data_IF_055410585853
#
_entry.id   IF_055410585853
#
_cell.length_a   1.000
_cell.length_b   1.000
_cell.length_c   1.000
_cell.angle_alpha   90.00
_cell.angle_beta   90.00
_cell.angle_gamma   90.00
#
_symmetry.space_group_name_H-M   'P 1'
#
loop_
_entity.id
_entity.type
_entity.pdbx_description
1 polymer ?
#
# COMPACT_ATOMS: atom_id res chain seq x y z
N UNK A 1 11.19 6.35 -26.19
CA UNK A 1 10.39 5.98 -24.52
C UNK A 1 10.08 4.57 -24.34
N UNK A 2 9.37 4.42 -25.35
CA UNK A 2 8.86 3.03 -25.78
C UNK A 2 9.69 1.69 -25.46
N UNK A 3 10.90 2.27 -26.53
CA UNK A 3 11.88 1.47 -26.84
C UNK A 3 12.55 1.21 -25.32
N UNK A 4 12.98 2.44 -25.10
CA UNK A 4 13.88 1.67 -23.39
C UNK A 4 13.16 1.70 -22.44
N UNK A 5 11.54 1.45 -22.55
CA UNK A 5 10.89 1.20 -21.43
C UNK A 5 11.36 -0.74 -21.73
N UNK A 6 10.83 -0.76 -22.83
CA UNK A 6 11.17 -2.62 -23.51
C UNK A 6 12.68 -3.08 -23.14
N UNK A 7 13.38 -1.98 -23.41
CA UNK A 7 14.91 -2.68 -22.73
C UNK A 7 15.05 -2.60 -20.99
N UNK A 8 14.48 -2.43 -20.45
CA UNK A 8 14.55 -2.51 -19.07
C UNK A 8 13.21 -3.29 -18.32
N UNK A 9 11.80 -3.71 -18.95
CA UNK A 9 10.89 -4.48 -18.64
C UNK A 9 10.53 -4.98 -19.96
N UNK A 10 10.40 -6.42 -20.59
CA UNK A 10 9.74 -6.80 -21.60
C UNK A 10 8.36 -7.12 -21.59
N UNK A 11 8.09 -7.56 -20.29
CA UNK A 11 6.42 -7.84 -20.43
C UNK A 11 5.46 -6.36 -19.73
N UNK A 12 5.56 -4.91 -20.14
CA UNK A 12 5.02 -4.05 -20.00
C UNK A 12 4.48 -3.54 -21.73
N UNK A 13 3.38 -3.55 -21.68
CA UNK A 13 2.79 -2.96 -23.38
C UNK A 13 1.96 -1.84 -22.62
N UNK A 14 1.37 -0.97 -23.78
CA UNK A 14 1.18 0.23 -23.74
C UNK A 14 -0.36 -0.14 -23.53
N UNK A 15 -1.09 0.64 -22.39
CA UNK A 15 -2.22 0.54 -21.84
C UNK A 15 -3.45 1.38 -21.89
N UNK A 16 -2.89 2.95 -22.43
CA UNK A 16 -3.71 3.81 -22.54
C UNK A 16 -2.64 5.17 -22.42
N UNK A 17 -2.96 5.86 -22.29
CA UNK A 17 -2.25 7.11 -21.38
C UNK A 17 -3.38 8.45 -20.54
N UNK A 18 -3.22 9.28 -20.00
CA UNK A 18 -3.07 10.01 -19.12
C UNK A 18 -3.34 12.02 -19.17
N UNK A 19 -4.17 12.49 -18.51
CA UNK A 19 -4.22 13.98 -19.27
C UNK A 19 -4.65 14.54 -17.67
N UNK A 20 -4.07 15.68 -17.53
CA UNK A 20 -3.64 16.77 -16.64
C UNK A 20 -5.49 17.03 -16.58
N UNK A 21 -6.43 16.80 -16.45
CA UNK A 21 -7.82 17.81 -16.36
C UNK A 21 -8.61 17.36 -15.45
N UNK A 22 -10.27 18.04 -15.28
CA UNK A 22 -10.92 17.03 -14.06
C UNK A 22 -12.35 16.53 -15.26
N UNK A 23 -12.42 16.78 -16.08
CA UNK A 23 -13.03 16.08 -17.58
C UNK A 23 -12.04 15.76 -18.61
N UNK A 24 -12.85 14.87 -19.25
CA UNK A 24 -12.51 14.77 -21.00
C UNK A 24 -12.95 15.91 -21.72
N UNK A 25 -11.89 16.42 -22.46
CA UNK A 25 -12.08 17.46 -23.38
C UNK A 25 -12.14 17.31 -24.82
N UNK A 26 -12.42 17.92 -25.75
CA UNK A 26 -12.14 18.03 -27.18
C UNK A 26 -10.99 17.41 -27.63
N UNK A 27 -10.09 17.96 -27.18
CA UNK A 27 -8.43 17.25 -27.90
C UNK A 27 -8.44 15.67 -27.41
N UNK A 28 -9.05 15.64 -26.39
CA UNK A 28 -8.76 14.26 -25.94
C UNK A 28 -9.46 12.94 -26.84
N UNK A 29 -10.54 13.18 -28.01
CA UNK A 29 -10.56 12.53 -28.88
C UNK A 29 -9.86 12.26 -29.99
N UNK A 30 -8.72 13.62 -30.27
CA UNK A 30 -7.64 13.31 -31.41
C UNK A 30 -6.60 12.82 -30.78
N UNK A 31 -6.15 13.14 -29.42
CA UNK A 31 -5.46 12.01 -28.69
C UNK A 31 -5.35 10.56 -28.71
N UNK A 32 -6.76 10.20 -28.70
CA UNK A 32 -7.56 8.76 -28.10
C UNK A 32 -7.36 7.97 -29.44
N UNK A 33 -7.48 8.83 -30.47
CA UNK A 33 -7.51 8.13 -31.79
C UNK A 33 -6.07 7.50 -32.41
N UNK A 34 -4.95 8.71 -32.11
CA UNK A 34 -3.68 8.04 -32.64
C UNK A 34 -3.52 7.16 -32.00
N UNK A 35 -3.87 6.37 -29.79
CA UNK A 35 -3.44 5.29 -29.10
C UNK A 35 -4.07 4.46 -30.04
N UNK A 36 -5.25 4.92 -30.26
CA UNK A 36 -6.48 3.62 -30.70
C UNK A 36 -5.53 2.74 -31.54
N UNK A 37 -4.34 3.42 -32.85
CA UNK A 37 -3.69 2.73 -33.62
C UNK A 37 -2.67 1.27 -32.79
N UNK A 38 -2.36 2.27 -31.55
CA UNK A 38 -0.84 1.53 -30.93
C UNK A 38 -1.69 0.64 -30.16
N UNK A 39 -2.63 0.54 -29.95
CA UNK A 39 -3.49 -0.43 -28.49
C UNK A 39 -4.76 -0.35 -28.77
N UNK A 40 -5.18 -1.68 -28.97
CA UNK A 40 -6.45 -2.35 -28.72
C UNK A 40 -7.68 -1.66 -27.17
N UNK A 41 -8.48 -0.84 -27.54
CA UNK A 41 -9.03 -0.34 -26.46
C UNK A 41 -8.27 0.71 -25.01
N UNK A 42 -7.80 1.77 -25.82
CA UNK A 42 -6.65 2.37 -25.16
C UNK A 42 -7.44 2.61 -23.54
N UNK A 43 -6.80 2.94 -22.66
CA UNK A 43 -7.70 3.58 -21.21
C UNK A 43 -7.04 4.97 -21.01
N UNK A 44 -7.99 5.82 -21.19
CA UNK A 44 -7.84 7.33 -21.12
C UNK A 44 -8.00 8.12 -19.53
N UNK A 45 -7.06 8.18 -18.83
CA UNK A 45 -7.01 8.92 -17.51
C UNK A 45 -6.53 10.12 -17.22
N UNK A 46 -7.53 10.79 -16.48
CA UNK A 46 -7.57 11.77 -15.73
C UNK A 46 -7.21 12.34 -14.72
N UNK A 47 -6.58 13.13 -14.57
CA UNK A 47 -6.31 13.59 -13.12
C UNK A 47 -6.20 15.59 -12.72
N UNK A 48 -7.00 15.38 -11.83
CA UNK A 48 -7.56 17.11 -11.79
C UNK A 48 -6.46 17.24 -10.72
N UNK A 49 -5.86 18.37 -11.03
CA UNK A 49 -4.85 19.09 -10.29
C UNK A 49 -5.57 20.07 -9.37
N UNK A 50 -6.92 20.49 -10.03
CA UNK A 50 -7.35 21.80 -9.34
C UNK A 50 -7.56 21.93 -7.89
N UNK A 51 -8.13 20.29 -7.38
CA UNK A 51 -8.41 19.94 -6.13
C UNK A 51 -9.30 20.48 -5.57
N UNK A 52 -10.76 21.15 -6.27
CA UNK A 52 -11.95 22.18 -5.71
C UNK A 52 -12.28 21.66 -4.48
N UNK A 53 -12.35 20.04 -4.44
CA UNK A 53 -12.80 19.36 -2.98
C UNK A 53 -11.96 18.78 -2.29
N UNK A 54 -10.62 19.90 -2.61
CA UNK A 54 -9.50 19.39 -1.10
C UNK A 54 -8.73 17.94 -1.54
N UNK A 55 -9.32 17.24 -2.75
CA UNK A 55 -8.34 15.60 -2.80
C UNK A 55 -8.29 16.01 -4.38
N UNK A 56 -7.06 15.42 -4.96
CA UNK A 56 -7.04 14.94 -6.40
C UNK A 56 -8.02 14.08 -6.73
N UNK A 57 -8.67 14.27 -7.75
CA UNK A 57 -9.90 13.42 -8.22
C UNK A 57 -9.19 12.73 -9.54
N UNK A 58 -8.68 11.32 -9.35
CA UNK A 58 -8.42 10.84 -10.53
C UNK A 58 -9.46 9.90 -11.28
N UNK A 59 -10.04 9.59 -12.63
CA UNK A 59 -10.90 9.32 -13.30
C UNK A 59 -10.27 8.68 -14.85
N UNK A 60 -10.74 7.20 -14.97
CA UNK A 60 -10.70 6.58 -15.75
C UNK A 60 -11.55 6.06 -16.93
N UNK A 61 -11.50 6.35 -17.93
CA UNK A 61 -12.70 6.10 -19.44
C UNK A 61 -11.94 4.93 -20.49
N UNK A 62 -12.77 4.22 -20.83
CA UNK A 62 -13.18 3.70 -22.25
C UNK A 62 -13.65 4.40 -23.37
N UNK A 63 -12.60 4.52 -24.29
CA UNK A 63 -14.15 4.79 -25.41
C UNK A 63 -14.92 3.83 -26.07
N UNK A 64 -15.78 4.31 -27.02
CA UNK A 64 -17.28 3.74 -26.96
C UNK A 64 -17.42 4.55 -28.46
N UNK A 65 -16.95 3.67 -30.04
CA UNK A 65 -17.73 4.79 -31.08
C UNK A 65 -19.28 4.62 -31.00
N UNK A 66 -19.81 5.43 -31.08
CA UNK A 66 -21.20 5.81 -31.27
C UNK A 66 -21.44 6.34 -32.44
N UNK A 67 -21.87 6.26 -33.89
CA UNK A 67 -22.34 6.82 -35.04
C UNK A 67 -23.69 6.37 -35.44
N UNK A 68 -24.22 7.03 -35.93
CA UNK A 68 -25.81 6.68 -37.27
C UNK A 68 -25.07 6.00 -38.23
N UNK A 69 -25.06 4.89 -39.23
CA UNK A 69 -24.30 4.51 -40.28
C UNK A 69 -24.94 5.55 -41.06
N UNK A 70 -23.91 6.49 -42.11
CA UNK A 70 -23.63 7.34 -43.02
C UNK A 70 -23.68 9.04 -42.31
N UNK A 71 -23.95 9.05 -40.93
CA UNK A 71 -23.62 10.36 -40.52
C UNK A 71 -22.51 10.66 -39.65
N UNK A 72 -22.46 11.60 -38.64
CA UNK A 72 -21.32 11.99 -37.74
C UNK A 72 -20.78 10.72 -36.44
N UNK A 73 -19.40 9.98 -37.06
CA UNK A 73 -19.39 9.32 -36.00
C UNK A 73 -18.16 10.08 -34.99
N UNK A 74 -18.82 9.70 -33.71
CA UNK A 74 -18.18 10.37 -32.69
C UNK A 74 -17.27 9.42 -31.18
N UNK A 75 -16.46 10.11 -30.69
CA UNK A 75 -15.99 8.78 -29.50
C UNK A 75 -16.86 9.60 -28.10
N UNK A 76 -17.26 8.81 -27.52
CA UNK A 76 -17.90 8.65 -26.25
C UNK A 76 -16.85 7.89 -24.95
N UNK A 77 -16.40 8.89 -24.35
CA UNK A 77 -16.08 8.10 -22.95
C UNK A 77 -16.78 8.05 -21.87
N UNK A 78 -16.39 6.95 -21.53
CA UNK A 78 -17.50 5.62 -20.67
C UNK A 78 -16.44 5.79 -19.90
N UNK A 79 -17.06 6.32 -18.17
CA UNK A 79 -15.97 6.40 -16.75
C UNK A 79 -16.06 4.72 -16.55
N UNK A 80 -14.87 4.37 -16.05
CA UNK A 80 -14.99 2.97 -15.64
C UNK A 80 -14.17 3.35 -13.78
N UNK A 81 -14.78 2.34 -13.05
CA UNK A 81 -13.98 2.16 -11.78
C UNK A 81 -12.78 1.63 -11.79
N UNK A 82 -11.90 2.35 -10.96
CA UNK A 82 -10.23 2.25 -11.11
C UNK A 82 -9.86 1.75 -9.37
N UNK A 83 -8.36 1.13 -9.67
CA UNK A 83 -8.27 1.15 -7.59
C UNK A 83 -7.07 1.09 -8.32
N UNK A 84 -6.52 1.90 -7.14
CA UNK A 84 -4.77 1.93 -6.67
C UNK A 84 -4.37 0.27 -6.40
N UNK A 85 -3.68 -0.65 -6.76
CA UNK A 85 -3.38 -1.65 -5.94
C UNK A 85 -1.68 -1.39 -5.89
N UNK A 86 -1.75 -1.66 -4.58
CA UNK A 86 0.52 -1.15 -4.04
C UNK A 86 0.77 -2.99 -4.18
N UNK A 87 2.11 -3.48 -4.66
CA UNK A 87 2.75 -4.21 -4.17
C UNK A 87 3.36 -4.25 -2.59
N UNK A 88 3.38 -5.30 -1.51
CA UNK A 88 3.90 -5.46 -0.43
C UNK A 88 4.96 -4.79 -0.29
N UNK A 89 6.14 -4.28 -1.09
CA UNK A 89 7.00 -3.39 -0.56
C UNK A 89 6.87 -1.92 -0.96
N UNK A 90 5.99 -1.71 -1.68
CA UNK A 90 5.66 -0.39 -2.33
C UNK A 90 4.58 0.16 -1.14
N UNK A 91 3.45 -0.87 -0.58
CA UNK A 91 2.56 -0.08 0.43
C UNK A 91 3.05 0.44 2.17
N UNK A 92 4.77 -0.48 2.08
CA UNK A 92 5.41 -0.01 3.37
C UNK A 92 6.25 1.27 2.78
N UNK A 93 6.51 1.32 1.89
CA UNK A 93 7.15 2.70 1.44
C UNK A 93 6.20 3.80 1.10
N UNK A 94 4.81 3.88 0.81
CA UNK A 94 3.87 4.86 1.00
C UNK A 94 3.09 5.16 2.23
N UNK A 95 2.97 4.20 3.20
CA UNK A 95 2.64 4.21 4.85
C UNK A 95 3.90 5.18 4.87
N UNK A 96 4.76 4.85 4.94
CA UNK A 96 6.32 5.84 5.61
C UNK A 96 6.35 6.76 4.92
N UNK A 97 6.29 7.05 3.68
CA UNK A 97 6.21 8.49 2.99
C UNK A 97 5.25 9.38 3.19
N UNK A 98 3.67 8.58 3.41
CA UNK A 98 2.50 9.43 3.80
C UNK A 98 2.74 9.95 5.43
N UNK A 99 3.77 9.53 6.23
CA UNK A 99 3.58 10.05 7.80
C UNK A 99 4.43 11.56 7.42
N UNK A 100 4.88 11.70 6.67
CA UNK A 100 5.47 12.95 5.86
C UNK A 100 4.81 13.81 5.12
N UNK A 101 3.15 14.02 5.31
CA UNK A 101 2.03 14.62 4.92
C UNK A 101 2.34 16.08 5.52
N UNK A 102 3.52 17.06 4.97
CA UNK A 102 3.66 18.22 5.74
C UNK A 102 4.58 19.44 5.01
N UNK A 103 5.11 18.81 4.02
CA UNK A 103 6.05 19.45 3.61
C UNK A 103 7.43 19.58 3.97
N UNK A 104 7.84 18.76 5.18
CA UNK A 104 8.97 19.01 5.80
C UNK A 104 10.04 18.69 4.43
N UNK A 105 10.99 19.56 4.55
CA UNK A 105 12.10 19.56 3.77
C UNK A 105 12.94 18.00 4.18
N UNK A 106 12.96 17.55 5.24
CA UNK A 106 13.89 16.40 5.79
C UNK A 106 13.43 15.31 5.36
N UNK A 107 14.26 14.71 4.42
CA UNK A 107 13.94 13.20 4.49
C UNK A 107 13.12 12.29 5.68
N UNK A 108 12.08 11.76 5.30
CA UNK A 108 11.94 10.36 6.03
C UNK A 108 12.59 9.75 7.05
N UNK A 109 12.72 9.49 8.26
CA UNK A 109 13.94 9.07 9.08
C UNK A 109 13.28 7.74 8.72
N UNK A 110 13.63 6.76 8.76
CA UNK A 110 14.01 5.38 8.56
C UNK A 110 13.74 5.26 10.01
N UNK A 111 12.66 4.90 11.04
CA UNK A 111 12.62 4.39 12.22
C UNK A 111 13.48 2.74 12.79
N UNK A 112 13.97 3.31 13.53
CA UNK A 112 14.51 2.04 14.43
C UNK A 112 13.37 0.95 14.49
N UNK A 113 13.46 -0.64 14.06
CA UNK A 113 12.92 -1.18 14.63
C UNK A 113 11.94 -1.42 15.79
N UNK A 114 12.60 -0.78 16.52
CA UNK A 114 12.17 -1.05 18.16
C UNK A 114 10.97 -0.02 18.14
N UNK A 115 11.25 1.01 18.13
CA UNK A 115 10.55 2.26 17.92
C UNK A 115 9.12 2.19 16.70
N UNK A 116 8.98 1.96 15.44
CA UNK A 116 8.29 0.93 14.61
C UNK A 116 7.52 0.20 15.41
N UNK A 117 7.56 -0.67 15.98
CA UNK A 117 6.96 -1.72 16.83
C UNK A 117 6.20 -1.27 17.68
N UNK A 118 6.74 -0.18 18.69
CA UNK A 118 6.46 0.16 19.61
C UNK A 118 5.05 1.21 19.23
N UNK A 119 5.26 2.09 17.65
CA UNK A 119 4.21 2.80 17.41
C UNK A 119 2.87 2.13 16.78
N UNK A 120 3.34 1.14 16.15
CA UNK A 120 2.34 -0.06 16.14
C UNK A 120 1.44 -0.69 16.44
N UNK A 121 2.10 -0.92 17.92
CA UNK A 121 1.20 -1.38 19.32
C UNK A 121 0.31 -0.11 19.46
N UNK A 122 0.62 1.28 19.90
CA UNK A 122 0.11 2.00 19.93
C UNK A 122 -1.46 2.23 19.20
N UNK A 123 -1.36 2.17 17.87
CA UNK A 123 -2.13 1.93 16.61
C UNK A 123 -2.90 1.23 16.73
N UNK A 124 -2.47 -0.50 17.07
CA UNK A 124 -3.22 -1.64 17.11
C UNK A 124 -4.34 -1.22 18.98
N UNK A 125 -3.76 -0.34 20.04
CA UNK A 125 -4.65 -0.65 20.94
C UNK A 125 -5.11 0.40 20.76
N UNK A 126 -5.51 1.49 19.81
CA UNK A 126 -6.73 2.63 19.83
C UNK A 126 -7.19 2.07 18.72
N UNK A 127 -7.16 1.48 18.20
CA UNK A 127 -8.36 0.42 17.05
C UNK A 127 -8.85 -0.77 17.74
N UNK A 128 -8.42 -1.31 18.74
CA UNK A 128 -8.81 -2.07 19.87
C UNK A 128 -9.69 -1.58 20.90
N UNK A 129 -9.65 0.47 21.13
CA UNK A 129 -10.44 0.64 21.85
C UNK A 129 -11.79 1.20 21.19
N UNK A 130 -11.71 1.45 19.43
CA UNK A 130 -12.81 2.02 19.22
C UNK A 130 -13.32 0.38 18.47
N UNK A 131 -13.04 -1.01 18.53
CA UNK A 131 -13.53 -2.02 18.25
C UNK A 131 -14.35 -2.52 19.65
N UNK A 132 -13.95 -1.87 20.76
CA UNK A 132 -14.39 -2.50 22.17
C UNK A 132 -15.72 -1.42 22.31
N UNK A 133 -15.58 -0.09 21.91
CA UNK A 133 -16.42 0.68 22.05
C UNK A 133 -17.76 0.91 21.33
N UNK A 134 -17.79 -0.17 19.76
CA UNK A 134 -18.55 -0.04 18.95
C UNK A 134 -19.22 -1.28 19.75
N UNK A 135 -18.69 -2.49 19.97
CA UNK A 135 -19.07 -3.77 20.64
C UNK A 135 -20.59 -3.20 21.90
N UNK A 136 -19.99 -2.33 22.99
CA UNK A 136 -20.30 -1.97 24.00
C UNK A 136 -21.48 -1.38 23.29
N UNK A 137 -21.58 -0.36 22.30
CA UNK A 137 -22.87 0.48 21.92
C UNK A 137 -24.02 -0.40 21.39
N UNK A 138 -23.07 -2.11 20.82
CA UNK A 138 -24.66 -2.67 20.24
C UNK A 138 -24.94 -3.59 21.43
N UNK A 139 -24.42 -3.88 22.30
CA UNK A 139 -24.47 -4.73 23.22
C UNK A 139 -26.03 -4.23 24.18
N UNK A 140 -25.72 -2.55 24.13
CA UNK A 140 -26.57 -1.98 24.76
C UNK A 140 -27.55 -0.74 24.53
N UNK A 141 -27.56 -1.53 22.90
CA UNK A 141 -28.62 -1.49 21.97
C UNK A 141 -28.80 -0.08 21.34
N UNK A 142 -27.56 0.89 21.58
CA UNK A 142 -27.52 1.86 20.99
C UNK A 142 -27.35 1.99 19.30
N UNK A 143 -27.06 1.00 19.07
CA UNK A 143 -26.26 0.70 17.55
C UNK A 143 -27.13 -0.62 17.31
N UNK A 144 -27.80 -0.21 16.06
CA UNK A 144 -27.55 -2.14 15.53
C UNK A 144 -27.06 -2.47 14.72
N UNK A 145 -26.19 -3.59 15.41
CA UNK A 145 -25.31 -4.63 14.94
C UNK A 145 -24.95 -5.07 13.25
N UNK A 146 -23.89 -5.18 13.11
CA UNK A 146 -23.54 -5.50 12.12
C UNK A 146 -23.46 -6.95 12.08
N UNK A 147 -23.87 -8.43 11.53
CA UNK A 147 -23.32 -9.46 11.64
C UNK A 147 -22.06 -9.96 10.84
N UNK A 148 -21.66 -9.41 9.96
CA UNK A 148 -20.69 -9.58 9.03
C UNK A 148 -19.44 -8.81 9.79
N UNK A 149 -19.65 -7.75 10.45
CA UNK A 149 -18.70 -7.79 11.91
C UNK A 149 -18.47 -8.70 12.91
N UNK A 150 -19.32 -8.73 13.02
CA UNK A 150 -19.90 -9.72 14.64
C UNK A 150 -18.72 -11.47 13.94
N UNK A 151 -18.91 -12.03 13.13
CA UNK A 151 -18.45 -13.03 12.40
C UNK A 151 -17.27 -12.58 12.31
N UNK A 152 -16.49 -11.14 11.85
CA UNK A 152 -14.80 -11.13 11.71
C UNK A 152 -14.32 -11.06 13.18
N UNK A 153 -15.11 -10.62 14.03
CA UNK A 153 -15.12 -10.27 15.70
C UNK A 153 -14.18 -11.81 16.00
N UNK A 154 -15.26 -12.66 15.69
CA UNK A 154 -15.51 -14.08 16.47
C UNK A 154 -14.12 -14.82 15.24
N UNK A 155 -14.22 -14.93 14.28
CA UNK A 155 -12.66 -15.45 13.59
C UNK A 155 -11.56 -14.55 13.93
N UNK A 156 -11.50 -13.50 14.35
CA UNK A 156 -9.97 -13.01 15.34
C UNK A 156 -10.07 -13.28 16.36
N UNK A 157 -11.00 -13.59 17.75
CA UNK A 157 -11.01 -14.06 18.93
C UNK A 157 -11.03 -15.48 18.71
N UNK A 158 -11.13 -16.02 17.82
CA UNK A 158 -11.23 -17.71 17.46
C UNK A 158 -10.00 -18.22 16.95
N UNK A 159 -9.01 -17.04 16.35
CA UNK A 159 -7.52 -17.15 15.88
C UNK A 159 -6.50 -17.44 16.73
N UNK A 160 -6.83 -16.92 18.22
CA UNK A 160 -6.31 -16.99 19.09
C UNK A 160 -5.87 -18.27 19.90
N UNK A 161 -4.43 -19.33 19.58
CA UNK A 161 -4.96 -20.46 20.82
C UNK A 161 -4.97 -20.54 21.63
N UNK A 162 -5.69 -21.36 22.09
CA UNK A 162 -6.14 -21.61 23.99
C UNK A 162 -5.12 -22.45 24.54
N UNK A 163 -3.66 -21.82 25.38
CA UNK A 163 -2.55 -22.22 25.59
C UNK A 163 -2.66 -22.17 27.25
N UNK A 164 -2.33 -22.81 27.92
CA UNK A 164 -2.00 -22.55 29.37
C UNK A 164 -0.78 -21.63 29.42
N UNK A 165 -1.10 -21.18 30.17
CA UNK A 165 -0.04 -19.81 30.72
C UNK A 165 1.11 -20.48 31.19
N UNK A 166 1.61 -21.51 31.51
CA UNK A 166 2.94 -22.18 31.72
C UNK A 166 3.90 -22.69 30.38
N UNK A 167 2.67 -23.27 28.85
CA UNK A 167 3.46 -23.71 28.15
C UNK A 167 3.53 -22.41 27.65
N UNK A 168 2.78 -20.60 27.47
CA UNK A 168 3.20 -19.96 26.71
C UNK A 168 4.64 -19.12 27.26
N UNK A 169 4.91 -19.32 28.64
CA UNK A 169 5.98 -18.79 29.43
C UNK A 169 7.03 -19.66 29.74
N UNK A 170 7.32 -20.75 28.98
CA UNK A 170 8.02 -21.72 28.24
C UNK A 170 8.36 -21.31 27.35
N UNK A 171 7.58 -21.56 26.52
CA UNK A 171 7.94 -20.58 25.13
C UNK A 171 8.63 -19.55 24.89
N UNK A 172 8.22 -18.50 25.64
CA UNK A 172 8.96 -17.41 25.56
C UNK A 172 10.34 -17.83 26.08
N UNK A 173 10.35 -18.37 27.35
CA UNK A 173 11.60 -18.00 27.81
C UNK A 173 12.77 -18.93 26.81
N UNK A 174 12.32 -20.32 26.28
CA UNK A 174 13.22 -20.42 25.42
C UNK A 174 13.46 -19.71 24.29
N UNK A 175 12.60 -19.23 23.31
CA UNK A 175 12.83 -18.58 22.61
C UNK A 175 13.62 -17.28 22.66
N UNK A 176 13.60 -16.40 23.84
CA UNK A 176 14.80 -15.45 24.58
C UNK A 176 15.78 -15.72 24.85
N UNK A 177 15.94 -17.02 25.42
CA UNK A 177 17.01 -18.03 25.16
C UNK A 177 18.08 -17.98 24.41
N UNK A 178 17.22 -18.50 23.33
CA UNK A 178 18.09 -18.80 22.05
C UNK A 178 18.11 -17.53 20.90
N UNK A 179 16.93 -16.14 21.63
CA UNK A 179 17.61 -15.10 20.91
C UNK A 179 18.70 -14.33 21.50
N UNK A 180 19.02 -14.74 23.31
CA UNK A 180 20.17 -14.14 23.33
C UNK A 180 21.75 -14.98 23.08
N UNK A 181 21.39 -16.42 22.69
CA UNK A 181 22.80 -17.13 22.58
C UNK A 181 23.03 -16.31 20.98
N UNK A 182 22.12 -16.43 20.07
CA UNK A 182 22.33 -15.94 18.63
C UNK A 182 23.55 -14.24 18.76
N UNK A 183 22.74 -13.66 19.70
CA UNK A 183 23.35 -12.12 20.04
C UNK A 183 24.70 -12.42 20.42
N UNK A 184 24.60 -13.28 21.36
CA UNK A 184 25.87 -13.30 21.98
C UNK A 184 27.49 -14.13 21.25
N UNK A 185 27.04 -15.38 20.66
CA UNK A 185 27.64 -15.58 19.17
C UNK A 185 28.07 -14.75 18.33
N UNK A 186 27.17 -13.34 17.84
CA UNK A 186 26.91 -12.65 16.89
C UNK A 186 28.50 -11.48 17.42
N UNK A 187 28.13 -11.38 18.75
CA UNK A 187 29.53 -10.52 19.72
C UNK A 187 30.73 -10.87 19.90
N UNK A 188 30.78 -12.54 20.11
CA UNK A 188 31.69 -13.65 20.20
C UNK A 188 33.08 -13.33 18.83
N UNK A 189 31.77 -13.12 17.52
CA UNK A 189 32.68 -13.29 16.02
C UNK A 189 32.89 -11.91 15.91
N UNK A 190 31.98 -10.98 16.06
CA UNK A 190 32.58 -9.38 15.46
C UNK A 190 33.91 -8.91 16.81
N UNK A 191 33.79 -9.63 18.32
CA UNK A 191 35.46 -9.60 19.05
C UNK A 191 36.22 -10.08 18.59
N UNK A 192 36.17 -11.34 17.57
CA UNK A 192 37.24 -12.29 17.39
C UNK A 192 37.70 -12.06 16.14
N UNK A 193 36.59 -11.19 15.35
CA UNK A 193 37.24 -10.63 14.18
C UNK A 193 37.90 -9.20 14.25
N UNK A 194 37.63 -8.40 15.50
CA UNK A 194 37.97 -7.31 15.47
C UNK A 194 39.48 -7.49 16.17
N UNK A 195 39.63 -8.48 17.09
CA UNK A 195 41.22 -9.05 17.43
C UNK A 195 41.87 -9.67 16.03
N UNK A 196 41.64 -10.61 15.19
CA UNK A 196 41.65 -10.74 14.04
C UNK A 196 43.17 -10.32 13.34
N UNK A 197 41.53 -8.80 13.09
CA UNK A 197 41.95 -7.87 12.18
C UNK A 197 43.60 -6.90 13.19
N UNK A 198 43.21 -6.84 14.45
CA UNK A 198 44.39 -5.63 15.16
C UNK A 198 45.74 -6.70 15.06
N UNK A 199 45.86 -7.82 14.71
CA UNK A 199 46.85 -8.94 14.66
C UNK A 199 47.39 -8.78 13.57
N UNK A 200 46.59 -9.52 12.43
CA UNK A 200 47.05 -8.64 10.92
C UNK A 200 47.82 -7.22 10.64
N UNK A 201 47.18 -6.44 11.41
CA UNK A 201 48.02 -4.97 11.67
C UNK A 201 49.01 -5.15 12.04
N UNK A 202 49.53 -5.82 12.62
CA UNK A 202 51.24 -5.54 13.33
C UNK A 202 51.99 -6.78 12.78
N UNK A 203 51.19 -7.70 12.26
CA UNK A 203 52.34 -8.33 11.64
C UNK A 203 52.48 -8.72 9.71
#
# INVERSE_FOLDING_TARGET
>A
MLDLHKQASRTEDIVGWFATSDDVTDHSTLIHEYYSIATDNPIHFTVDTQMKNGRMAMKAYVSSTMGVPGGTTGLIFTPIPHQIKYEKAEAVAVETFSRNKGGSKSPAVLQNGVHHVSRSTDVLVDRLKETLQYVKEVVNGDRVGDNEIGRKLMSIVGSVPQMEASQVEQMMNNNMQDLLMVLYLSSLTKSQLSVGNKLNSIM
#
